data_IF_029054422437
#
_entry.id   IF_029054422437
#
_cell.length_a   1.000
_cell.length_b   1.000
_cell.length_c   1.000
_cell.angle_alpha   90.00
_cell.angle_beta   90.00
_cell.angle_gamma   90.00
#
_symmetry.space_group_name_H-M   'P 1'
#
loop_
_entity.id
_entity.type
_entity.pdbx_description
1 polymer ?
#
# COMPACT_ATOMS: atom_id res chain seq x y z
N UNK A 1 6.08 -33.17 30.87
CA UNK A 1 6.72 -33.88 29.72
C UNK A 1 6.42 -33.25 28.71
N UNK A 2 6.69 -32.45 27.85
CA UNK A 2 6.54 -32.28 26.43
C UNK A 2 6.09 -32.93 25.49
N UNK A 3 4.89 -32.35 24.55
CA UNK A 3 5.03 -32.00 23.02
C UNK A 3 3.80 -31.85 22.67
N UNK A 4 4.26 -30.31 22.07
CA UNK A 4 3.43 -30.11 20.66
C UNK A 4 2.40 -30.85 20.00
N UNK A 5 1.42 -30.37 19.76
CA UNK A 5 0.68 -30.38 18.15
C UNK A 5 0.35 -29.06 17.59
N UNK A 6 0.92 -28.82 16.59
CA UNK A 6 0.79 -27.54 15.65
C UNK A 6 0.22 -27.47 15.02
N UNK A 7 -1.42 -26.94 14.83
CA UNK A 7 -2.12 -27.39 13.44
C UNK A 7 -2.20 -24.81 13.09
N UNK A 8 -0.99 -24.85 12.01
CA UNK A 8 -1.15 -23.69 11.51
C UNK A 8 -1.28 -24.27 10.10
N UNK A 9 -2.61 -24.02 10.23
CA UNK A 9 -3.46 -24.37 8.63
C UNK A 9 -3.83 -22.65 8.05
N UNK A 10 -3.04 -21.67 7.92
CA UNK A 10 -3.52 -20.76 7.21
C UNK A 10 -3.76 -20.71 5.82
N UNK A 11 -4.39 -21.54 5.40
CA UNK A 11 -4.57 -21.46 3.79
C UNK A 11 -6.29 -20.70 3.50
N UNK A 12 -5.49 -19.35 3.69
CA UNK A 12 -6.62 -18.55 2.91
C UNK A 12 -5.81 -17.86 1.79
N UNK A 13 -5.95 -17.55 0.24
CA UNK A 13 -5.41 -17.07 -0.56
C UNK A 13 -6.60 -15.59 -0.55
N UNK A 14 -5.74 -14.57 -0.36
CA UNK A 14 -5.65 -13.00 0.45
C UNK A 14 -6.49 -12.48 -0.78
N UNK A 15 -7.26 -13.32 -1.82
CA UNK A 15 -7.78 -12.20 -2.99
C UNK A 15 -9.52 -12.33 -2.73
N UNK A 16 -9.78 -11.34 -1.02
CA UNK A 16 -10.81 -10.95 -0.56
C UNK A 16 -11.09 -9.02 -1.22
N UNK A 17 -12.33 -9.06 -1.72
CA UNK A 17 -12.40 -7.64 -1.73
C UNK A 17 -12.35 -6.71 -1.30
N UNK A 18 -10.91 -6.25 -0.18
CA UNK A 18 -10.29 -5.61 0.63
C UNK A 18 -8.61 -5.61 0.45
N UNK A 19 -8.27 -6.59 -0.68
CA UNK A 19 -7.27 -6.43 -1.02
C UNK A 19 -5.71 -5.38 -1.35
N UNK A 20 -6.81 -4.58 -1.55
CA UNK A 20 -6.14 -2.75 -2.47
C UNK A 20 -7.19 -1.93 -1.81
N UNK A 21 -7.10 -0.73 -1.71
CA UNK A 21 -7.78 0.51 -1.56
C UNK A 21 -7.46 1.49 -2.36
N UNK A 22 -8.77 2.09 -3.53
CA UNK A 22 -8.13 3.36 -4.20
C UNK A 22 -8.47 4.52 -3.48
N UNK A 23 -7.39 5.56 -3.13
CA UNK A 23 -7.56 6.68 -2.83
C UNK A 23 -7.52 7.69 -3.82
N UNK A 24 -8.81 8.73 -3.78
CA UNK A 24 -8.90 9.66 -4.44
C UNK A 24 -8.48 10.93 -3.52
N UNK A 25 -7.10 11.55 -3.33
CA UNK A 25 -6.22 12.43 -2.73
C UNK A 25 -6.91 13.83 -2.91
N UNK A 26 -7.76 14.33 -3.61
CA UNK A 26 -8.19 15.71 -4.49
C UNK A 26 -9.64 15.42 -3.55
N UNK A 27 -10.20 14.72 -3.07
CA UNK A 27 -11.14 14.72 -1.05
C UNK A 27 -10.86 15.23 -0.05
N UNK A 28 -11.47 16.64 0.46
CA UNK A 28 -11.16 18.02 1.16
C UNK A 28 -11.09 16.81 2.79
N UNK A 29 -11.25 15.94 2.91
CA UNK A 29 -10.88 15.24 4.21
C UNK A 29 -9.68 14.80 4.32
N UNK A 30 -8.62 14.74 3.22
CA UNK A 30 -7.13 14.85 2.95
C UNK A 30 -6.52 15.99 3.13
N UNK A 31 -6.87 17.26 3.54
CA UNK A 31 -7.07 18.26 3.39
C UNK A 31 -5.73 18.68 4.66
N UNK A 32 -6.61 18.31 5.50
CA UNK A 32 -5.58 18.58 6.78
C UNK A 32 -5.21 17.29 7.16
N UNK A 33 -4.62 16.16 6.72
CA UNK A 33 -4.26 14.65 7.20
C UNK A 33 -2.65 14.86 6.77
N UNK A 34 -2.28 15.23 8.48
CA UNK A 34 -1.00 14.87 8.42
C UNK A 34 -0.49 13.58 8.17
N UNK A 35 -0.93 12.88 8.18
CA UNK A 35 -0.23 11.40 8.50
C UNK A 35 0.91 11.46 6.63
N UNK A 36 1.54 10.41 6.78
CA UNK A 36 2.27 9.86 6.03
C UNK A 36 1.15 9.35 4.18
N UNK A 37 2.11 9.52 3.53
CA UNK A 37 0.92 9.23 2.23
C UNK A 37 1.31 7.68 2.43
N UNK A 38 2.19 7.04 3.14
CA UNK A 38 2.71 5.72 3.17
C UNK A 38 3.58 5.00 4.39
N UNK A 39 2.96 4.88 5.24
CA UNK A 39 3.73 4.62 6.32
C UNK A 39 5.01 3.45 6.47
N UNK A 40 4.32 2.78 5.68
CA UNK A 40 5.00 1.16 5.19
C UNK A 40 5.94 1.06 4.18
N UNK A 41 6.14 2.20 3.26
CA UNK A 41 6.50 2.23 2.14
C UNK A 41 8.16 2.40 2.53
N UNK A 42 9.02 1.56 1.45
CA UNK A 42 10.55 1.53 1.63
C UNK A 42 11.27 2.67 1.18
N UNK A 43 10.31 3.42 0.35
CA UNK A 43 10.97 5.02 0.13
C UNK A 43 10.51 5.96 1.38
N UNK A 44 11.90 6.87 1.31
CA UNK A 44 11.34 7.52 2.45
C UNK A 44 10.65 9.06 2.22
N UNK A 45 10.81 9.01 0.77
CA UNK A 45 10.00 10.87 0.64
C UNK A 45 8.28 10.45 0.81
N UNK A 46 7.78 8.25 0.63
CA UNK A 46 6.61 8.41 0.99
C UNK A 46 6.24 8.09 2.44
N UNK A 47 7.34 8.32 3.22
CA UNK A 47 7.49 8.15 5.05
C UNK A 47 7.35 9.38 5.29
N UNK A 48 7.92 10.30 4.77
CA UNK A 48 7.71 11.99 5.26
C UNK A 48 7.12 12.50 4.77
N UNK A 49 6.24 12.75 3.92
CA UNK A 49 5.39 13.90 2.73
C UNK A 49 4.00 13.40 3.59
N UNK A 50 3.17 14.05 3.91
CA UNK A 50 1.47 13.68 4.38
C UNK A 50 0.98 14.10 3.58
N UNK A 51 -0.48 13.27 3.34
CA UNK A 51 -1.31 13.03 2.44
C UNK A 51 -1.95 14.22 2.17
N UNK A 52 -2.09 15.18 3.21
CA UNK A 52 -2.30 16.66 3.43
C UNK A 52 -1.06 17.84 2.20
N UNK A 53 -0.01 17.55 2.08
CA UNK A 53 0.85 17.89 0.68
C UNK A 53 0.34 17.39 -0.37
N UNK A 54 0.48 16.18 -0.30
CA UNK A 54 0.31 15.77 -1.66
C UNK A 54 -0.96 16.04 -2.20
N UNK A 55 -2.52 16.16 -1.11
CA UNK A 55 -3.72 16.58 -1.96
C UNK A 55 -3.08 18.50 -2.79
N UNK A 56 -2.55 19.00 -1.42
CA UNK A 56 -1.84 20.44 -1.95
C UNK A 56 -1.51 20.28 -3.43
N UNK A 57 -0.29 19.89 -3.42
CA UNK A 57 0.47 19.90 -5.13
C UNK A 57 -0.43 18.86 -5.79
N UNK A 58 -1.75 18.63 -5.56
CA UNK A 58 -2.26 18.06 -6.97
C UNK A 58 -3.93 19.53 -6.91
N UNK A 59 -3.76 19.82 -5.82
CA UNK A 59 -4.84 21.53 -5.99
C UNK A 59 -4.08 21.96 -6.82
N UNK A 60 -2.60 22.70 -6.84
CA UNK A 60 -1.90 23.38 -7.28
C UNK A 60 -1.56 23.01 -9.00
N UNK A 61 -1.60 21.74 -9.17
CA UNK A 61 -1.52 21.23 -10.41
C UNK A 61 0.13 20.65 -10.29
N UNK A 62 0.73 20.70 -9.25
CA UNK A 62 2.61 20.38 -9.79
C UNK A 62 3.18 18.73 -9.50
N UNK A 63 3.69 18.82 -10.96
CA UNK A 63 4.28 17.87 -10.80
C UNK A 63 4.60 16.97 -9.75
N UNK A 64 5.25 17.15 -8.98
CA UNK A 64 5.46 16.51 -7.92
C UNK A 64 4.42 15.62 -7.32
N UNK A 65 3.27 16.10 -7.73
CA UNK A 65 2.12 15.43 -7.18
C UNK A 65 1.66 14.12 -7.63
N UNK A 66 1.83 14.38 -8.86
CA UNK A 66 1.86 13.27 -9.76
C UNK A 66 2.82 11.84 -9.53
N UNK A 67 3.98 12.59 -9.97
CA UNK A 67 5.27 11.77 -9.10
C UNK A 67 5.34 11.02 -7.94
N UNK A 68 5.08 11.64 -6.88
CA UNK A 68 4.51 10.72 -5.42
C UNK A 68 3.53 9.61 -5.93
N UNK A 69 2.39 10.15 -6.45
CA UNK A 69 1.40 8.91 -6.18
C UNK A 69 1.44 7.93 -7.13
N UNK A 70 2.48 8.29 -8.62
CA UNK A 70 3.13 6.86 -9.43
C UNK A 70 3.92 6.16 -8.15
N UNK A 71 4.96 6.83 -7.84
CA UNK A 71 5.84 6.08 -7.01
C UNK A 71 5.19 5.13 -5.67
N UNK A 72 4.39 5.52 -4.95
CA UNK A 72 3.24 5.02 -4.35
C UNK A 72 2.63 3.67 -4.60
N UNK A 73 2.07 4.25 -6.59
CA UNK A 73 1.26 2.94 -6.84
C UNK A 73 1.74 2.19 -7.54
N UNK A 74 3.09 2.52 -8.35
CA UNK A 74 3.88 1.25 -8.21
C UNK A 74 4.76 0.23 -7.54
N UNK A 75 5.37 1.09 -6.40
CA UNK A 75 5.70 0.18 -4.95
C UNK A 75 4.75 -0.95 -4.71
N UNK A 76 3.42 -0.46 -4.65
CA UNK A 76 2.30 -1.29 -4.24
C UNK A 76 2.33 -2.39 -5.59
N UNK A 77 2.17 -1.84 -6.47
CA UNK A 77 2.08 -3.13 -7.97
C UNK A 77 3.51 -3.79 -7.67
N UNK A 78 4.36 -3.59 -7.86
CA UNK A 78 5.53 -4.56 -7.47
C UNK A 78 5.42 -5.45 -6.31
N UNK A 79 5.02 -4.72 -4.83
CA UNK A 79 4.85 -6.00 -3.79
C UNK A 79 3.27 -7.02 -4.31
N UNK A 80 2.50 -6.49 -4.55
CA UNK A 80 1.51 -7.45 -4.99
C UNK A 80 1.97 -8.29 -6.15
N UNK A 81 2.66 -7.66 -6.86
CA UNK A 81 2.92 -9.28 -8.09
C UNK A 81 4.21 -9.93 -7.31
N UNK A 82 5.28 -9.53 -6.15
CA UNK A 82 5.71 -10.30 -5.48
C UNK A 82 5.28 -11.32 -4.96
N UNK A 83 4.02 -10.98 -4.08
CA UNK A 83 3.05 -11.86 -3.41
C UNK A 83 2.32 -12.74 -4.40
N UNK A 84 1.74 -12.31 -4.96
CA UNK A 84 1.98 -13.67 -6.24
C UNK A 84 2.46 -14.63 -6.41
N UNK A 85 3.47 -13.95 -7.43
CA UNK A 85 4.62 -15.06 -7.98
C UNK A 85 4.79 -15.87 -6.73
N UNK A 86 5.19 -15.80 -5.17
CA UNK A 86 5.39 -16.37 -3.97
C UNK A 86 4.49 -17.41 -3.69
N UNK A 87 3.20 -17.22 -4.40
CA UNK A 87 1.98 -18.18 -3.72
C UNK A 87 1.67 -18.76 -5.22
N UNK A 88 2.32 -18.34 -6.66
CA UNK A 88 1.84 -19.61 -7.68
C UNK A 88 2.83 -20.58 -7.25
N UNK A 89 4.34 -20.65 -7.27
CA UNK A 89 5.04 -21.32 -7.04
C UNK A 89 4.79 -22.64 -5.47
N UNK A 90 3.74 -22.04 -4.77
CA UNK A 90 3.17 -23.23 -3.76
C UNK A 90 1.60 -23.67 -3.71
N UNK A 91 1.77 -23.53 -5.35
CA UNK A 91 0.19 -24.31 -5.79
C UNK A 91 -1.13 -23.53 -4.77
N UNK A 92 -0.56 -22.15 -4.21
CA UNK A 92 -1.44 -21.47 -4.10
C UNK A 92 -2.64 -20.55 -4.68
N UNK A 93 -3.38 -20.91 -4.84
CA UNK A 93 -4.39 -19.75 -5.80
C UNK A 93 -5.67 -19.84 -5.68
#
# INVERSE_FOLDING_TARGET
>A
SNSNSKSMSNDQCPMTKDFFRTININNAKFAKDFKPINENSKLPELREYSRAYLHHLFKINDTLGSRLASLNNLEFYLDLMKGIRQNIGKGKF
#
